data_IF_428385461063
#
_entry.id   IF_428385461063
#
_cell.length_a   1.000
_cell.length_b   1.000
_cell.length_c   1.000
_cell.angle_alpha   90.00
_cell.angle_beta   90.00
_cell.angle_gamma   90.00
#
_symmetry.space_group_name_H-M   'P 1'
#
loop_
_entity.id
_entity.type
_entity.pdbx_description
1 polymer ?
#
# COMPACT_ATOMS: atom_id res chain seq x y z
N UNK A 1 -22.50 47.84 43.59
CA UNK A 1 -21.19 48.44 43.65
C UNK A 1 -20.05 48.86 42.81
N UNK A 2 -20.15 49.80 42.29
CA UNK A 2 -18.80 50.33 40.67
C UNK A 2 -17.67 49.99 41.54
N UNK A 3 -16.72 49.11 40.73
CA UNK A 3 -15.21 49.59 40.94
C UNK A 3 -14.74 49.37 39.84
N UNK A 4 -14.37 50.30 39.30
CA UNK A 4 -14.08 50.73 37.60
C UNK A 4 -12.07 50.72 38.21
N UNK A 5 -11.64 50.32 36.91
CA UNK A 5 -10.09 49.98 37.25
C UNK A 5 -9.56 50.05 36.04
N UNK A 6 -8.89 51.70 35.35
CA UNK A 6 -8.37 52.09 34.79
C UNK A 6 -6.89 51.35 34.85
N UNK A 7 -6.80 51.01 33.39
CA UNK A 7 -5.20 50.91 33.10
C UNK A 7 -4.43 52.16 32.19
N UNK A 8 -3.38 52.46 32.65
CA UNK A 8 -2.67 52.99 32.48
C UNK A 8 -1.84 52.39 31.33
N UNK A 9 -1.66 53.05 30.48
CA UNK A 9 -0.49 52.49 29.32
C UNK A 9 -0.07 53.59 29.47
N UNK A 10 1.85 53.55 29.93
CA UNK A 10 2.75 54.65 29.68
C UNK A 10 3.30 53.77 28.02
N UNK A 11 3.39 54.77 27.09
CA UNK A 11 4.14 54.85 25.75
C UNK A 11 5.73 55.01 26.15
N UNK A 12 6.38 53.80 25.72
CA UNK A 12 7.80 54.14 25.62
C UNK A 12 8.34 54.50 24.57
N UNK A 13 8.68 55.70 24.05
CA UNK A 13 9.30 55.74 22.57
C UNK A 13 11.00 55.21 22.97
N UNK A 14 11.43 54.16 21.71
CA UNK A 14 12.66 53.80 22.17
C UNK A 14 13.47 54.51 20.35
N UNK A 15 14.87 54.98 20.91
CA UNK A 15 14.97 55.69 19.28
C UNK A 15 15.65 54.77 18.44
N UNK A 16 15.52 55.49 17.13
CA UNK A 16 15.87 54.56 16.32
C UNK A 16 17.39 54.25 16.04
N UNK A 17 18.06 53.32 15.90
CA UNK A 17 19.19 53.32 15.62
C UNK A 17 19.41 52.79 14.17
N UNK A 18 19.95 53.79 13.56
CA UNK A 18 20.02 53.15 11.80
C UNK A 18 21.31 52.10 12.17
N UNK A 19 20.95 50.93 11.77
CA UNK A 19 21.81 49.87 11.06
C UNK A 19 22.20 49.84 9.94
N UNK A 20 23.58 50.33 9.69
CA UNK A 20 24.09 50.05 8.30
C UNK A 20 23.93 48.80 7.39
N UNK A 21 23.13 48.67 6.82
CA UNK A 21 23.32 47.81 6.04
C UNK A 21 24.30 46.59 5.77
N UNK A 22 25.06 45.50 5.95
CA UNK A 22 26.11 44.86 5.62
C UNK A 22 25.47 44.26 4.42
N UNK A 23 26.05 44.00 3.29
CA UNK A 23 25.53 43.16 2.50
C UNK A 23 25.28 41.67 2.46
N UNK A 24 24.60 41.37 3.34
CA UNK A 24 24.83 39.45 3.48
C UNK A 24 25.32 38.74 1.85
N UNK A 25 26.69 38.53 2.75
CA UNK A 25 27.40 37.51 1.04
C UNK A 25 25.63 35.83 1.39
N UNK A 26 24.93 36.06 0.80
CA UNK A 26 24.27 34.91 0.27
C UNK A 26 25.28 33.73 -0.21
N UNK A 27 25.99 32.86 0.26
CA UNK A 27 26.97 31.72 0.54
C UNK A 27 26.28 30.72 -0.68
N UNK A 28 26.29 30.82 -2.08
CA UNK A 28 25.21 29.75 -2.82
C UNK A 28 26.06 28.49 -2.24
N UNK A 29 24.92 27.81 -1.55
CA UNK A 29 25.15 26.52 -1.24
C UNK A 29 25.69 25.36 -2.35
N UNK A 30 27.03 24.61 -2.78
CA UNK A 30 27.11 23.80 -3.88
C UNK A 30 25.73 22.85 -4.15
N UNK A 31 25.39 22.95 -5.23
CA UNK A 31 24.37 22.75 -5.58
C UNK A 31 24.75 20.53 -5.74
N UNK A 32 23.85 20.25 -4.35
CA UNK A 32 24.44 18.83 -4.09
C UNK A 32 24.15 18.20 -5.07
N UNK A 33 24.85 16.93 -5.13
CA UNK A 33 24.78 15.95 -6.62
C UNK A 33 23.32 15.39 -6.42
N UNK A 34 23.06 15.87 -7.54
CA UNK A 34 21.38 15.98 -8.10
C UNK A 34 21.04 14.16 -7.97
N UNK A 35 20.54 13.70 -7.32
CA UNK A 35 20.20 12.17 -7.29
C UNK A 35 19.58 11.80 -8.96
N UNK A 36 20.44 10.96 -9.16
CA UNK A 36 20.32 10.24 -10.65
C UNK A 36 19.16 9.88 -10.53
N UNK A 37 18.35 9.75 -11.79
CA UNK A 37 17.06 9.34 -11.90
C UNK A 37 17.13 8.08 -12.14
N UNK A 38 16.23 7.77 -10.81
CA UNK A 38 15.94 5.63 -10.30
C UNK A 38 15.83 5.38 -12.03
N UNK A 39 16.51 4.24 -12.14
CA UNK A 39 16.15 3.71 -13.80
C UNK A 39 14.66 3.23 -12.97
N UNK A 40 13.70 3.57 -13.25
CA UNK A 40 12.68 2.88 -12.83
C UNK A 40 12.69 1.98 -13.74
N UNK A 41 12.70 0.58 -13.27
CA UNK A 41 12.44 -0.79 -13.73
C UNK A 41 11.42 -0.85 -14.29
N UNK A 42 11.43 -1.25 -15.64
CA UNK A 42 10.23 -2.00 -16.30
C UNK A 42 8.63 -2.52 -15.54
N UNK A 43 7.93 -2.13 -15.35
CA UNK A 43 6.74 -2.64 -14.68
C UNK A 43 6.31 -3.82 -15.68
N UNK A 44 6.85 -5.08 -15.00
CA UNK A 44 6.66 -6.61 -15.92
C UNK A 44 5.30 -7.29 -15.02
N UNK A 45 4.43 -6.66 -16.06
CA UNK A 45 2.63 -7.57 -16.08
C UNK A 45 2.90 -8.93 -15.65
N UNK A 46 1.94 -8.58 -14.49
CA UNK A 46 1.45 -10.63 -14.14
C UNK A 46 1.51 -11.18 -15.33
N UNK A 47 1.79 -12.70 -15.95
CA UNK A 47 0.88 -13.42 -16.67
C UNK A 47 -0.56 -13.62 -16.98
N UNK A 48 -0.97 -13.07 -15.89
CA UNK A 48 -2.86 -12.87 -16.22
C UNK A 48 -3.15 -11.59 -16.85
N UNK A 49 -2.54 -10.85 -16.00
CA UNK A 49 -2.46 -9.31 -17.07
C UNK A 49 -2.36 -8.91 -17.98
N UNK A 50 -0.69 -9.71 -18.81
CA UNK A 50 -0.41 -9.63 -19.98
C UNK A 50 -1.54 -10.23 -20.97
N UNK A 51 -1.98 -11.47 -20.61
CA UNK A 51 -2.76 -12.20 -21.25
C UNK A 51 -4.37 -11.38 -21.25
N UNK A 52 -4.46 -10.38 -20.62
CA UNK A 52 -5.70 -9.95 -20.08
C UNK A 52 -5.81 -8.46 -21.04
N UNK A 53 -4.48 -7.98 -21.47
CA UNK A 53 -3.81 -6.98 -22.26
C UNK A 53 -3.86 -7.19 -23.80
N UNK A 54 -4.10 -8.72 -24.06
CA UNK A 54 -3.51 -8.83 -25.68
C UNK A 54 -4.80 -8.54 -26.73
N UNK A 55 -4.97 -7.78 -27.22
CA UNK A 55 -5.86 -7.54 -28.66
C UNK A 55 -5.92 -8.50 -29.11
N UNK A 56 -7.62 -8.60 -29.98
CA UNK A 56 -8.05 -9.20 -30.17
C UNK A 56 -8.08 -11.30 -29.87
N UNK A 57 -8.15 -11.17 -28.70
CA UNK A 57 -8.04 -12.67 -28.41
C UNK A 57 -9.47 -12.37 -27.60
N UNK A 58 -9.79 -13.98 -27.92
CA UNK A 58 -11.35 -14.30 -27.43
C UNK A 58 -11.10 -15.03 -25.56
N UNK A 59 -11.29 -14.46 -24.59
CA UNK A 59 -10.71 -15.17 -23.35
C UNK A 59 -12.00 -15.17 -22.37
N UNK A 60 -11.83 -16.67 -22.51
CA UNK A 60 -13.08 -17.26 -21.38
C UNK A 60 -12.33 -17.04 -19.70
N UNK A 61 -12.81 -16.55 -18.66
CA UNK A 61 -12.34 -16.28 -17.55
C UNK A 61 -13.60 -16.59 -16.44
N UNK A 62 -13.35 -17.20 -15.88
CA UNK A 62 -14.12 -18.24 -14.98
C UNK A 62 -13.22 -17.64 -13.54
N UNK A 63 -14.49 -16.58 -12.70
CA UNK A 63 -13.93 -16.21 -11.33
C UNK A 63 -14.36 -16.94 -9.68
N UNK A 64 -13.80 -17.72 -9.10
CA UNK A 64 -14.53 -18.42 -8.15
C UNK A 64 -13.80 -17.47 -6.66
N UNK A 65 -15.08 -17.23 -6.38
CA UNK A 65 -14.91 -16.20 -4.95
C UNK A 65 -14.73 -16.81 -3.77
N UNK A 66 -13.54 -16.27 -3.34
CA UNK A 66 -13.59 -16.77 -1.83
C UNK A 66 -14.21 -15.62 -0.95
N UNK A 67 -14.91 -16.69 0.02
CA UNK A 67 -15.77 -15.99 1.32
C UNK A 67 -14.69 -15.75 2.14
N UNK A 68 -14.59 -14.56 2.24
CA UNK A 68 -13.82 -14.22 3.64
C UNK A 68 -14.52 -13.08 4.16
N UNK A 69 -14.21 -13.03 5.75
CA UNK A 69 -15.40 -11.76 6.02
C UNK A 69 -13.75 -10.64 6.91
N UNK A 70 -13.54 -9.86 5.68
CA UNK A 70 -12.74 -8.60 5.84
C UNK A 70 -13.42 -7.66 5.41
N UNK A 71 -14.60 -7.57 6.12
CA UNK A 71 -15.37 -6.21 5.95
C UNK A 71 -15.88 -6.13 4.42
N UNK A 72 -16.28 -4.92 3.96
CA UNK A 72 -16.50 -4.60 2.45
C UNK A 72 -14.97 -4.00 1.77
N UNK A 73 -14.07 -3.86 2.33
CA UNK A 73 -12.49 -3.49 2.00
C UNK A 73 -11.99 -3.96 0.99
N UNK A 74 -11.85 -5.18 1.20
CA UNK A 74 -11.71 -6.55 0.09
C UNK A 74 -12.02 -7.51 -0.40
N UNK A 75 -11.85 -7.74 -1.72
CA UNK A 75 -12.51 -9.19 -1.96
C UNK A 75 -11.19 -10.14 -3.05
N UNK A 76 -11.48 -11.19 -2.55
CA UNK A 76 -10.84 -11.98 -3.48
C UNK A 76 -11.21 -12.96 -4.39
N UNK A 77 -11.03 -13.73 -5.31
CA UNK A 77 -11.21 -14.11 -6.48
C UNK A 77 -9.89 -15.32 -6.84
N UNK A 78 -10.18 -16.56 -7.02
CA UNK A 78 -9.29 -17.45 -7.91
C UNK A 78 -9.92 -17.38 -9.19
N UNK A 79 -8.96 -17.24 -9.79
CA UNK A 79 -9.31 -16.92 -11.59
C UNK A 79 -8.24 -17.89 -12.54
N UNK A 80 -9.47 -18.56 -13.35
CA UNK A 80 -8.90 -18.75 -14.67
C UNK A 80 -8.92 -18.30 -15.74
N UNK A 81 -7.81 -17.75 -16.36
CA UNK A 81 -8.16 -17.49 -17.66
C UNK A 81 -7.95 -18.42 -19.06
N UNK A 82 -8.38 -18.69 -19.70
CA UNK A 82 -8.45 -19.39 -21.14
C UNK A 82 -8.06 -18.95 -22.43
N UNK A 83 -7.54 -18.79 -23.24
CA UNK A 83 -7.54 -18.27 -24.53
C UNK A 83 -8.61 -19.42 -25.49
N UNK A 84 -9.26 -19.02 -25.52
CA UNK A 84 -10.54 -20.02 -27.11
C UNK A 84 -9.77 -20.44 -28.25
N UNK A 85 -9.04 -20.27 -28.79
CA UNK A 85 -8.15 -19.84 -29.87
C UNK A 85 -6.88 -20.84 -29.60
N UNK A 86 -6.37 -20.64 -28.25
CA UNK A 86 -5.18 -21.23 -28.14
C UNK A 86 -5.09 -22.02 -26.87
N UNK A 87 -4.08 -23.07 -26.81
CA UNK A 87 -4.32 -23.86 -25.92
C UNK A 87 -3.83 -22.85 -24.31
N UNK A 88 -3.59 -21.76 -24.58
CA UNK A 88 -2.96 -20.97 -23.34
C UNK A 88 -4.33 -20.95 -22.62
N UNK A 89 -3.77 -21.70 -20.88
CA UNK A 89 -4.54 -21.45 -20.20
C UNK A 89 -3.42 -21.02 -18.53
N UNK A 90 -4.00 -19.77 -17.91
CA UNK A 90 -3.27 -19.37 -16.64
C UNK A 90 -4.31 -19.31 -15.49
N UNK A 91 -3.57 -19.40 -14.48
CA UNK A 91 -4.45 -19.64 -13.37
C UNK A 91 -3.66 -18.44 -12.14
N UNK A 92 -4.44 -17.95 -11.31
CA UNK A 92 -4.34 -16.52 -10.04
C UNK A 92 -5.17 -16.48 -9.46
N UNK A 93 -4.95 -15.26 -9.14
CA UNK A 93 -6.18 -14.54 -8.22
C UNK A 93 -5.88 -13.15 -8.65
N UNK A 94 -7.44 -12.49 -7.95
CA UNK A 94 -7.43 -11.35 -8.66
C UNK A 94 -8.21 -10.84 -7.23
N UNK A 95 -7.18 -9.82 -6.57
CA UNK A 95 -7.24 -8.86 -5.25
C UNK A 95 -8.25 -7.56 -5.46
N UNK A 96 -8.86 -7.42 -4.98
CA UNK A 96 -9.77 -5.79 -5.32
C UNK A 96 -9.72 -5.42 -4.04
N UNK A 97 -9.26 -4.30 -4.03
CA UNK A 97 -8.96 -3.26 -2.29
C UNK A 97 -9.66 -1.92 -2.77
N UNK A 98 -11.09 -1.56 -1.53
CA UNK A 98 -11.94 -0.72 -1.39
C UNK A 98 -11.01 0.37 -1.01
N UNK A 99 -11.01 1.30 -1.20
CA UNK A 99 -10.74 2.45 0.12
C UNK A 99 -12.03 3.32 0.22
N UNK A 100 -12.71 3.05 1.58
CA UNK A 100 -13.98 3.72 2.08
C UNK A 100 -14.14 4.86 2.68
N UNK A 101 -12.59 6.21 2.35
CA UNK A 101 -12.33 7.01 2.82
C UNK A 101 -12.52 8.19 1.37
N UNK A 102 -11.94 7.40 0.43
CA UNK A 102 -11.47 8.42 -1.13
C UNK A 102 -12.47 7.76 -1.99
N UNK A 103 -13.68 9.35 -1.97
CA UNK A 103 -14.67 9.31 -2.99
C UNK A 103 -14.40 9.41 -4.54
N UNK A 104 -12.98 9.57 -4.76
CA UNK A 104 -12.74 10.06 -5.99
C UNK A 104 -11.88 8.55 -6.93
N UNK A 105 -11.38 7.33 -5.85
CA UNK A 105 -10.74 6.27 -6.14
C UNK A 105 -10.96 5.04 -5.04
N UNK A 106 -12.11 4.82 -5.43
CA UNK A 106 -12.44 3.38 -4.44
C UNK A 106 -12.02 2.34 -4.59
N UNK A 107 -11.48 1.71 -5.72
CA UNK A 107 -11.58 0.60 -5.87
C UNK A 107 -9.70 0.61 -6.76
N UNK A 108 -9.14 -0.56 -6.62
CA UNK A 108 -7.98 -0.66 -7.28
C UNK A 108 -7.88 -2.63 -7.26
N UNK A 109 -7.29 -2.79 -8.32
CA UNK A 109 -7.68 -4.39 -8.63
C UNK A 109 -5.72 -4.49 -9.07
N UNK A 110 -5.14 -5.89 -8.30
CA UNK A 110 -4.07 -6.57 -8.81
C UNK A 110 -3.89 -7.97 -8.97
N UNK A 111 -3.35 -8.79 -9.52
CA UNK A 111 -3.69 -9.79 -10.40
C UNK A 111 -2.04 -10.19 -9.87
N UNK A 112 -2.48 -11.69 -9.36
CA UNK A 112 -1.50 -12.85 -8.40
C UNK A 112 -1.43 -14.03 -9.54
N UNK A 113 0.01 -14.12 -9.86
CA UNK A 113 0.05 -15.59 -11.00
C UNK A 113 0.10 -17.04 -9.59
N UNK A 114 -0.45 -17.73 -10.55
CA UNK A 114 -0.23 -19.15 -9.09
C UNK A 114 0.99 -19.32 -8.62
N UNK A 115 2.00 -19.22 -8.64
CA UNK A 115 3.60 -19.40 -8.76
C UNK A 115 3.66 -18.53 -7.94
N UNK A 116 3.26 -17.69 -7.11
CA UNK A 116 3.68 -16.42 -6.42
C UNK A 116 2.49 -16.74 -5.27
N UNK A 117 1.45 -17.25 -5.28
CA UNK A 117 0.68 -17.45 -4.40
C UNK A 117 1.69 -18.01 -2.46
N UNK A 118 2.02 -18.95 -3.43
CA UNK A 118 2.93 -19.89 -2.13
C UNK A 118 3.76 -19.18 -1.13
N UNK A 119 4.41 -18.83 -2.28
CA UNK A 119 5.43 -17.38 -1.33
C UNK A 119 4.45 -16.29 -0.59
N UNK A 120 3.60 -16.14 -1.26
CA UNK A 120 2.85 -14.80 -0.79
C UNK A 120 2.05 -15.42 0.63
N UNK A 121 1.55 -16.42 0.46
CA UNK A 121 1.05 -17.08 1.64
C UNK A 121 2.05 -17.36 2.95
N UNK A 122 3.27 -17.98 2.47
CA UNK A 122 4.30 -17.83 3.64
C UNK A 122 4.95 -16.60 4.08
N UNK A 123 5.35 -15.29 3.31
CA UNK A 123 5.21 -14.35 3.52
C UNK A 123 4.30 -13.79 4.47
N UNK A 124 2.87 -13.74 4.87
CA UNK A 124 1.88 -13.75 5.50
C UNK A 124 2.23 -13.94 6.59
N UNK A 125 2.21 -15.13 6.69
CA UNK A 125 2.66 -16.38 8.35
C UNK A 125 3.89 -15.34 8.55
N UNK A 126 4.99 -15.54 8.10
CA UNK A 126 6.66 -14.72 8.39
C UNK A 126 6.33 -13.17 8.86
N UNK A 127 5.10 -12.14 8.28
CA UNK A 127 5.02 -11.12 8.64
C UNK A 127 4.26 -10.73 10.11
N UNK A 128 3.00 -12.18 10.42
CA UNK A 128 2.14 -12.19 11.21
C UNK A 128 3.29 -12.12 12.10
N UNK A 129 3.96 -13.33 12.32
CA UNK A 129 5.16 -13.65 13.34
C UNK A 129 6.19 -12.51 13.68
N UNK A 130 6.32 -11.65 12.55
CA UNK A 130 7.36 -10.76 13.46
C UNK A 130 6.87 -9.45 14.11
N UNK A 131 5.38 -9.13 13.72
CA UNK A 131 4.51 -8.35 14.09
C UNK A 131 4.32 -8.13 15.64
N UNK A 132 4.16 -9.60 15.44
CA UNK A 132 3.72 -10.26 17.20
C UNK A 132 4.67 -10.05 18.58
N UNK A 133 6.25 -10.39 17.59
CA UNK A 133 7.28 -9.81 18.65
C UNK A 133 7.63 -8.63 18.49
N UNK A 134 7.06 -7.81 17.61
CA UNK A 134 7.40 -6.30 17.59
C UNK A 134 6.13 -5.68 18.40
N UNK A 135 5.28 -6.39 19.01
CA UNK A 135 4.39 -5.64 19.80
C UNK A 135 4.40 -5.20 20.83
N UNK A 136 5.59 -5.73 21.41
CA UNK A 136 6.24 -5.48 22.56
C UNK A 136 7.72 -4.76 22.90
N UNK A 137 7.83 -4.39 21.57
CA UNK A 137 9.17 -3.50 21.04
C UNK A 137 8.53 -1.87 21.00
N UNK A 138 9.39 -0.74 21.61
CA UNK A 138 9.26 0.28 21.65
C UNK A 138 9.91 0.47 20.00
N UNK A 139 9.64 0.63 18.90
CA UNK A 139 10.00 0.96 17.59
C UNK A 139 9.55 2.15 17.29
N UNK A 140 10.67 3.10 16.76
CA UNK A 140 9.98 4.91 16.11
C UNK A 140 9.49 4.70 14.62
N UNK A 141 10.21 4.28 13.93
CA UNK A 141 9.15 3.43 12.21
C UNK A 141 9.97 2.40 12.27
N UNK A 142 9.43 1.27 11.69
CA UNK A 142 9.95 -0.02 11.34
C UNK A 142 8.62 -0.75 10.38
N UNK A 143 8.99 -1.06 8.73
CA UNK A 143 8.15 -1.35 8.20
C UNK A 143 8.46 -2.77 7.40
N UNK A 144 7.41 -3.84 7.84
CA UNK A 144 7.66 -4.98 6.89
C UNK A 144 6.74 -5.01 5.87
N UNK A 145 7.40 -5.54 4.66
CA UNK A 145 6.44 -5.43 3.48
C UNK A 145 6.58 -6.44 2.33
N UNK A 146 5.50 -6.93 1.91
CA UNK A 146 5.56 -7.93 0.83
C UNK A 146 4.94 -7.40 -0.50
N UNK A 147 5.68 -7.45 -1.61
CA UNK A 147 5.20 -6.71 -2.79
C UNK A 147 5.10 -7.93 -4.27
N UNK A 148 3.85 -8.37 -4.71
CA UNK A 148 4.05 -9.53 -5.39
C UNK A 148 4.03 -8.48 -7.01
N UNK A 149 4.61 -9.05 -8.13
CA UNK A 149 4.62 -8.39 -9.38
C UNK A 149 3.65 -7.70 -9.86
N UNK A 150 2.28 -7.74 -9.56
CA UNK A 150 0.89 -7.70 -9.44
C UNK A 150 0.66 -6.14 -8.66
N UNK A 151 1.38 -5.83 -8.36
CA UNK A 151 1.63 -4.53 -7.30
C UNK A 151 0.63 -4.94 -6.34
N UNK A 152 0.48 -5.94 -6.12
CA UNK A 152 -0.25 -6.24 -4.65
C UNK A 152 0.81 -6.18 -3.55
N UNK A 153 0.15 -5.24 -2.17
CA UNK A 153 0.89 -5.18 -1.33
C UNK A 153 0.50 -5.23 0.22
N UNK A 154 1.11 -6.06 0.91
CA UNK A 154 0.84 -5.84 1.97
C UNK A 154 2.48 -5.33 2.99
N UNK A 155 2.04 -4.52 3.94
CA UNK A 155 2.94 -3.18 4.84
C UNK A 155 2.24 -4.00 5.84
N UNK A 156 3.09 -3.98 7.35
CA UNK A 156 2.96 -4.08 8.11
C UNK A 156 3.78 -2.72 8.89
N UNK A 157 3.17 -1.47 9.30
CA UNK A 157 3.71 -0.45 9.70
C UNK A 157 3.73 -0.42 11.64
N UNK A 158 4.91 -0.41 11.94
CA UNK A 158 4.90 0.48 13.67
C UNK A 158 5.42 1.57 13.67
N UNK A 159 4.41 2.84 14.67
CA UNK A 159 4.52 3.79 14.96
C UNK A 159 4.70 3.46 16.55
N UNK A 160 5.43 4.23 17.41
CA UNK A 160 5.38 3.36 19.21
C UNK A 160 5.08 2.27 19.48
N UNK A 161 4.26 1.65 19.71
CA UNK A 161 4.26 0.75 20.14
C UNK A 161 2.61 -0.21 19.40
N UNK A 162 2.62 0.30 18.60
CA UNK A 162 0.99 0.06 18.09
C UNK A 162 1.39 -0.67 16.60
N UNK A 163 1.49 -1.43 16.39
CA UNK A 163 1.49 -2.22 14.80
C UNK A 163 -0.12 -2.13 14.02
N UNK A 164 0.33 -1.60 12.41
CA UNK A 164 -0.94 -1.89 11.96
C UNK A 164 -0.42 -2.32 10.62
N UNK A 165 -1.49 -3.15 9.81
CA UNK A 165 -1.55 -4.05 8.52
C UNK A 165 -2.24 -3.10 7.73
N UNK A 166 -1.37 -3.30 6.81
CA UNK A 166 -2.04 -2.10 5.13
C UNK A 166 -2.03 -3.40 4.37
N UNK A 167 -3.05 -2.94 3.12
CA UNK A 167 -3.31 -3.51 2.26
C UNK A 167 -3.06 -2.57 1.02
N UNK A 168 -2.55 -2.80 -0.35
CA UNK A 168 -2.49 -2.44 -1.22
C UNK A 168 -2.53 -2.43 -2.77
N UNK A 169 -3.51 -2.02 -3.60
CA UNK A 169 -3.33 -2.62 -5.10
C UNK A 169 -3.12 -1.74 -6.14
N UNK A 170 -2.48 -2.20 -7.27
CA UNK A 170 -1.95 -0.75 -7.73
C UNK A 170 -0.62 -0.78 -7.89
N UNK A 171 0.33 -0.49 -8.84
CA UNK A 171 1.53 -0.10 -9.13
C UNK A 171 1.82 1.31 -9.39
N UNK A 172 0.64 1.77 -9.69
CA UNK A 172 0.60 3.00 -10.14
C UNK A 172 -0.72 3.78 -9.31
N UNK A 173 -0.34 4.97 -8.17
CA UNK A 173 -1.76 5.19 -7.93
C UNK A 173 -2.49 4.34 -7.10
N UNK A 174 -1.53 3.52 -5.41
CA UNK A 174 -2.31 2.23 -5.15
C UNK A 174 -3.66 2.62 -4.33
N UNK A 175 -4.58 2.24 -4.21
CA UNK A 175 -5.67 1.93 -3.56
C UNK A 175 -5.42 1.42 -1.95
N UNK A 176 -5.39 2.35 -1.06
CA UNK A 176 -5.15 1.53 0.43
C UNK A 176 -6.09 1.20 1.26
N UNK A 177 -5.91 0.00 2.20
CA UNK A 177 -7.00 0.00 3.09
C UNK A 177 -6.03 -0.55 4.23
N UNK A 178 -6.64 -0.29 5.82
CA UNK A 178 -6.36 -1.26 6.59
C UNK A 178 -7.02 -2.43 6.81
N UNK A 179 -6.21 -3.59 7.61
CA UNK A 179 -6.61 -4.94 8.16
C UNK A 179 -6.26 -4.44 9.35
N UNK A 180 -6.86 -5.16 10.57
CA UNK A 180 -6.33 -5.52 11.64
C UNK A 180 -4.92 -6.74 11.82
N UNK A 181 -4.55 -6.74 12.55
CA UNK A 181 -3.39 -7.81 12.85
C UNK A 181 -3.84 -9.25 12.53
N UNK A 182 -4.66 -9.01 13.32
CA UNK A 182 -5.51 -10.55 14.11
C UNK A 182 -6.21 -10.83 12.70
N UNK A 183 -6.75 -10.11 12.05
CA UNK A 183 -7.01 -11.01 10.64
C UNK A 183 -6.41 -11.43 9.53
N UNK A 184 -4.42 -11.43 9.78
CA UNK A 184 -3.44 -11.84 8.93
C UNK A 184 -3.83 -13.29 9.22
N UNK A 185 -3.99 -14.05 10.05
CA UNK A 185 -4.13 -15.63 9.61
C UNK A 185 -5.26 -15.76 8.93
N UNK A 186 -6.07 -15.02 8.87
CA UNK A 186 -7.45 -15.11 7.82
C UNK A 186 -7.59 -15.05 6.49
N UNK A 187 -6.45 -13.60 6.26
CA UNK A 187 -6.12 -13.52 5.21
C UNK A 187 -5.09 -14.64 4.55
N UNK A 188 -3.98 -15.49 5.42
CA UNK A 188 -3.13 -16.58 4.68
C UNK A 188 -3.94 -17.52 4.03
N UNK A 189 -5.27 -18.22 4.69
CA UNK A 189 -5.91 -19.15 4.73
C UNK A 189 -6.97 -18.49 3.41
N UNK A 190 -7.49 -17.26 3.25
CA UNK A 190 -8.02 -16.90 1.80
C UNK A 190 -6.91 -17.31 0.77
N UNK A 191 -5.81 -17.04 0.82
CA UNK A 191 -4.87 -17.40 -0.17
C UNK A 191 -5.34 -18.90 -0.44
N UNK A 192 -4.43 -19.89 0.61
CA UNK A 192 -4.71 -21.07 1.26
C UNK A 192 -6.21 -21.81 0.17
N UNK A 193 -6.81 -20.94 0.02
CA UNK A 193 -8.13 -21.50 -0.22
C UNK A 193 -8.38 -21.64 -1.36
N UNK A 194 -7.78 -20.37 -2.10
CA UNK A 194 -7.82 -20.32 -3.19
C UNK A 194 -6.93 -20.73 -4.09
N UNK A 195 -5.60 -21.07 -3.73
CA UNK A 195 -4.56 -22.13 -4.34
C UNK A 195 -4.92 -23.47 -4.49
N UNK A 196 -6.14 -23.92 -3.09
CA UNK A 196 -6.61 -25.05 -3.35
C UNK A 196 -7.62 -25.39 -4.43
N UNK A 197 -8.49 -24.04 -4.72
CA UNK A 197 -9.35 -24.72 -5.88
C UNK A 197 -8.56 -24.39 -7.53
N UNK A 198 -7.66 -23.49 -7.28
CA UNK A 198 -6.61 -23.44 -8.17
C UNK A 198 -6.43 -24.70 -9.05
N UNK A 199 -5.55 -25.45 -7.81
CA UNK A 199 -4.80 -26.70 -8.08
C UNK A 199 -6.49 -27.81 -8.30
N UNK A 200 -7.77 -27.63 -8.30
CA UNK A 200 -8.29 -28.55 -8.77
C UNK A 200 -9.38 -28.14 -9.78
N UNK A 201 -8.38 -27.03 -10.72
CA UNK A 201 -9.03 -27.00 -12.11
C UNK A 201 -8.37 -26.57 -12.86
#
# INVERSE_FOLDING_TARGET
>A
MRGLFGLVFTFVALPAAFLAGHPARVWAQPAGPRPLPMAVEPLIPTRLEALLATPNLVLMADYYRIDMRFGPSMRIDAVVLEAVDSATRLKGIRVQVRDPENRSRQEGTSFIDIEELTQLSRGVSSMAELAAKWAHDDRQATELSFTTAGGFRLAIRQSARIPRAYLSTGLIDPVVTSIDLAELPTLKQAFDQALAILNSK
#
